data_IF_042082216579
#
_entry.id   IF_042082216579
#
_cell.length_a   1.000
_cell.length_b   1.000
_cell.length_c   1.000
_cell.angle_alpha   90.00
_cell.angle_beta   90.00
_cell.angle_gamma   90.00
#
_symmetry.space_group_name_H-M   'P 1'
#
loop_
_entity.id
_entity.type
_entity.pdbx_description
1 polymer ?
#
# COMPACT_ATOMS: atom_id res chain seq x y z
N UNK A 1 5.10 -7.24 9.14
CA UNK A 1 4.16 -6.66 9.88
C UNK A 1 2.77 -6.66 10.94
N UNK A 2 2.28 -6.53 11.26
CA UNK A 2 1.27 -6.88 12.12
C UNK A 2 0.01 -7.99 11.01
N UNK A 3 0.03 -8.93 11.40
CA UNK A 3 -0.82 -10.15 10.55
C UNK A 3 -2.05 -10.26 11.20
N UNK A 4 -2.87 -10.01 10.33
CA UNK A 4 -4.73 -10.55 10.96
C UNK A 4 -4.80 -12.12 10.27
N UNK A 5 -4.41 -13.27 10.84
CA UNK A 5 -4.90 -14.61 10.57
C UNK A 5 -6.18 -14.94 9.97
N UNK A 6 -7.82 -14.23 10.28
CA UNK A 6 -8.66 -14.52 9.61
C UNK A 6 -9.35 -13.50 8.49
N UNK A 7 -8.37 -12.39 8.14
CA UNK A 7 -8.12 -11.15 7.22
C UNK A 7 -6.95 -11.88 6.31
N UNK A 8 -5.97 -13.19 6.47
CA UNK A 8 -4.67 -13.31 5.67
C UNK A 8 -4.16 -11.79 5.35
N UNK A 9 -4.03 -11.02 6.21
CA UNK A 9 -3.87 -9.49 5.42
C UNK A 9 -2.47 -8.98 6.59
N UNK A 10 -1.44 -8.57 6.22
CA UNK A 10 -0.66 -7.34 7.10
C UNK A 10 -0.63 -6.06 7.03
N UNK A 11 -1.02 -5.57 8.13
CA UNK A 11 -1.01 -4.23 8.81
C UNK A 11 0.29 -3.65 9.11
N UNK A 12 0.30 -2.18 8.45
CA UNK A 12 1.32 -1.48 9.41
C UNK A 12 1.20 -1.13 10.63
N UNK A 13 1.58 -0.34 11.21
CA UNK A 13 1.48 0.38 12.55
C UNK A 13 0.23 1.54 12.78
N UNK A 14 0.79 1.98 11.34
CA UNK A 14 -0.51 3.46 11.47
C UNK A 14 -2.34 2.95 10.70
N UNK A 15 -1.91 1.61 10.24
CA UNK A 15 -3.05 1.28 10.07
C UNK A 15 -4.00 0.48 10.62
N UNK A 16 -3.44 0.59 11.99
CA UNK A 16 -4.39 -0.31 13.03
C UNK A 16 -5.17 0.60 13.55
N UNK A 17 -6.14 -0.04 14.11
CA UNK A 17 -7.52 0.59 15.36
C UNK A 17 -7.29 0.14 16.22
N UNK A 18 -6.75 0.97 17.54
CA UNK A 18 -6.30 0.70 18.64
C UNK A 18 -5.67 -0.82 18.79
N UNK A 19 -4.50 -0.76 18.20
CA UNK A 19 -3.92 -2.20 18.23
C UNK A 19 -4.58 -3.51 17.72
N UNK A 20 -6.13 -3.27 16.95
CA UNK A 20 -6.13 -4.31 16.12
C UNK A 20 -6.46 -4.02 14.96
N UNK A 21 -6.95 -4.92 13.94
CA UNK A 21 -6.87 -5.13 12.86
C UNK A 21 -8.10 -4.34 12.50
N UNK A 22 -8.26 -3.20 11.38
CA UNK A 22 -8.76 -2.58 11.00
C UNK A 22 -10.10 -2.98 9.87
N UNK A 23 -9.93 -3.68 9.74
CA UNK A 23 -11.47 -4.69 8.57
C UNK A 23 -11.96 -5.44 9.73
N UNK A 24 -11.71 -6.41 10.39
CA UNK A 24 -12.48 -7.11 11.55
C UNK A 24 -12.01 -6.83 13.15
N UNK A 25 -11.51 -6.09 13.57
CA UNK A 25 -11.71 -5.79 15.17
C UNK A 25 -10.91 -6.22 15.67
N UNK A 26 -10.30 -7.79 15.69
CA UNK A 26 -9.39 -8.49 15.97
C UNK A 26 -7.98 -8.63 16.58
N UNK A 27 -7.46 -8.72 17.64
CA UNK A 27 -6.22 -9.06 17.86
C UNK A 27 -5.36 -9.39 16.67
N UNK A 28 -4.01 -8.58 16.63
CA UNK A 28 -3.21 -8.71 15.47
C UNK A 28 -1.86 -9.12 16.19
N UNK A 29 -1.11 -9.69 15.33
CA UNK A 29 0.34 -10.72 15.78
C UNK A 29 1.36 -9.92 14.78
N UNK A 30 2.41 -10.00 15.83
CA UNK A 30 3.92 -9.63 14.62
C UNK A 30 4.50 -10.72 14.01
N UNK A 31 4.20 -10.92 12.55
CA UNK A 31 4.59 -11.77 11.83
C UNK A 31 5.88 -11.09 10.69
N UNK A 32 6.86 -12.20 10.38
CA UNK A 32 7.55 -11.80 9.46
C UNK A 32 7.22 -13.54 8.59
N UNK A 33 7.54 -13.09 7.36
CA UNK A 33 7.58 -13.83 6.26
C UNK A 33 9.02 -13.26 5.08
N UNK A 34 9.65 -14.39 5.00
CA UNK A 34 10.30 -13.66 3.82
C UNK A 34 9.43 -13.84 2.64
N UNK A 35 9.72 -12.76 1.97
CA UNK A 35 8.76 -12.13 0.74
C UNK A 35 9.93 -11.63 -0.68
N UNK A 36 9.41 -11.85 -1.83
CA UNK A 36 10.45 -11.05 -3.07
C UNK A 36 9.54 -9.63 -3.05
N UNK A 37 10.75 -8.88 -3.17
CA UNK A 37 9.90 -7.72 -2.95
C UNK A 37 10.59 -6.93 -4.54
N UNK A 38 9.66 -6.27 -5.37
CA UNK A 38 9.99 -5.75 -6.39
C UNK A 38 10.65 -4.29 -6.11
N UNK A 39 11.84 -3.82 -6.39
CA UNK A 39 12.42 -2.84 -6.28
C UNK A 39 11.83 -1.99 -7.04
N UNK A 40 10.66 -1.02 -6.31
CA UNK A 40 9.63 0.19 -6.99
C UNK A 40 10.72 1.37 -7.25
N UNK A 41 10.85 1.53 -6.06
CA UNK A 41 11.81 2.44 -6.00
C UNK A 41 12.76 2.91 -7.01
N UNK A 42 13.64 2.14 -7.80
CA UNK A 42 14.09 2.57 -9.03
C UNK A 42 13.34 2.99 -10.14
N UNK A 43 11.97 2.83 -10.33
CA UNK A 43 11.03 3.35 -11.28
C UNK A 43 10.06 4.51 -11.03
N UNK A 44 10.19 4.79 -9.82
CA UNK A 44 9.17 6.01 -9.46
C UNK A 44 9.60 7.20 -10.15
N UNK A 45 10.71 7.96 -10.45
CA UNK A 45 11.51 8.85 -11.14
C UNK A 45 11.10 9.02 -12.61
N UNK A 46 11.09 7.58 -13.15
CA UNK A 46 10.67 7.68 -14.43
C UNK A 46 8.96 7.15 -14.46
N UNK A 47 7.97 6.99 -13.65
CA UNK A 47 6.92 6.80 -13.50
C UNK A 47 6.51 8.18 -13.54
N UNK A 48 6.74 9.01 -12.50
CA UNK A 48 6.12 10.37 -12.55
C UNK A 48 6.39 10.94 -14.31
N UNK A 49 7.74 11.48 -14.62
CA UNK A 49 7.88 11.84 -15.52
C UNK A 49 7.26 11.47 -16.69
N UNK A 50 6.79 10.40 -16.62
CA UNK A 50 5.85 9.48 -17.79
C UNK A 50 4.54 10.41 -18.03
N UNK A 51 4.10 10.22 -16.39
CA UNK A 51 2.50 10.91 -15.66
C UNK A 51 2.62 12.23 -16.35
N UNK A 52 3.34 13.05 -16.29
CA UNK A 52 3.85 14.29 -16.25
C UNK A 52 3.77 14.81 -18.14
N UNK A 53 4.06 13.87 -18.67
CA UNK A 53 4.62 14.55 -20.03
C UNK A 53 3.34 13.41 -20.98
N UNK A 54 2.52 12.46 -19.98
CA UNK A 54 1.34 12.24 -20.89
C UNK A 54 0.09 12.45 -19.81
N UNK A 55 -0.37 13.45 -20.01
CA UNK A 55 -1.77 14.16 -19.92
C UNK A 55 -2.48 13.45 -19.46
N UNK A 56 -2.80 12.70 -20.33
CA UNK A 56 -4.36 12.05 -20.55
C UNK A 56 -4.13 10.36 -20.48
N UNK A 57 -2.91 10.02 -19.78
CA UNK A 57 -2.63 8.55 -19.14
C UNK A 57 -3.24 8.39 -17.80
N UNK A 58 -3.87 9.02 -16.72
CA UNK A 58 -4.73 8.91 -15.64
C UNK A 58 -5.97 9.69 -15.89
N UNK A 59 -7.11 9.15 -16.19
CA UNK A 59 -8.29 9.42 -16.62
C UNK A 59 -9.83 9.25 -15.24
N UNK A 60 -10.25 10.16 -15.20
CA UNK A 60 -10.30 11.55 -15.60
C UNK A 60 -9.19 12.09 -14.58
N UNK A 61 -8.80 13.67 -15.33
CA UNK A 61 -8.07 14.30 -14.38
C UNK A 61 -7.93 14.21 -12.76
N UNK A 62 -9.46 14.41 -12.66
CA UNK A 62 -9.54 14.15 -10.70
C UNK A 62 -8.48 13.80 -10.00
N UNK A 63 -8.43 12.77 -11.17
CA UNK A 63 -8.22 11.13 -10.04
C UNK A 63 -6.37 11.45 -10.10
N UNK A 64 -5.62 12.19 -10.75
CA UNK A 64 -4.43 12.35 -10.95
C UNK A 64 -3.62 12.71 -9.76
N UNK A 65 -4.57 13.54 -9.01
CA UNK A 65 -4.11 14.42 -7.71
C UNK A 65 -4.19 13.57 -6.14
N UNK A 66 -4.45 12.24 -6.53
CA UNK A 66 -5.05 11.17 -5.28
C UNK A 66 -4.14 10.38 -5.14
N UNK A 67 -3.34 10.32 -6.03
CA UNK A 67 -2.15 9.20 -6.42
C UNK A 67 -0.61 9.98 -5.14
#
# INVERSE_FOLDING_TARGET
GWYCTPCESFWTDTQLVNGNCPDCGRPVEKSKEEAYFFKMSKYADRLIKYIEEHPHFIQPESRKNEM
#
